data_IF_362620670921
#
_entry.id   IF_362620670921
#
_cell.length_a   1.000
_cell.length_b   1.000
_cell.length_c   1.000
_cell.angle_alpha   90.00
_cell.angle_beta   90.00
_cell.angle_gamma   90.00
#
_symmetry.space_group_name_H-M   'P 1'
#
loop_
_entity.id
_entity.type
_entity.pdbx_description
1 polymer ?
#
# COMPACT_ATOMS: atom_id res chain seq x y z
N UNK A 1 -12.16 -12.72 3.81
CA UNK A 1 -11.23 -12.01 3.47
C UNK A 1 -11.48 -10.38 3.29
N UNK A 2 -10.75 -9.62 3.93
CA UNK A 2 -11.00 -8.00 4.12
C UNK A 2 -10.16 -7.13 3.14
N UNK A 3 -10.58 -6.25 2.98
CA UNK A 3 -9.82 -5.02 1.93
C UNK A 3 -10.05 -3.84 2.91
N UNK A 4 -9.23 -3.32 3.00
CA UNK A 4 -8.41 -1.73 3.57
C UNK A 4 -7.87 -1.40 2.68
N UNK A 5 -8.84 -0.08 2.51
CA UNK A 5 -8.43 1.28 1.82
C UNK A 5 -7.10 1.83 2.84
N UNK A 6 -6.26 2.50 2.57
CA UNK A 6 -5.01 3.34 3.66
C UNK A 6 -4.86 4.74 2.83
N UNK A 7 -5.66 5.40 3.34
CA UNK A 7 -5.00 6.34 2.54
C UNK A 7 -4.81 7.46 3.74
N UNK A 8 -3.03 8.17 3.62
CA UNK A 8 -3.03 9.08 4.76
C UNK A 8 -2.73 10.61 4.38
N UNK A 9 -3.87 11.80 4.40
CA UNK A 9 -3.57 12.54 3.54
C UNK A 9 -2.53 13.75 3.95
N UNK A 10 -1.48 14.53 3.01
CA UNK A 10 -1.48 15.15 2.99
C UNK A 10 0.28 15.92 3.57
N UNK A 11 1.26 15.72 3.35
CA UNK A 11 2.54 16.80 3.41
C UNK A 11 3.40 16.50 2.22
N UNK A 12 3.45 16.70 1.16
CA UNK A 12 4.45 16.24 0.31
C UNK A 12 4.63 14.80 -1.02
N UNK A 13 3.14 14.75 -1.56
CA UNK A 13 2.72 14.11 -2.40
C UNK A 13 3.15 12.76 -2.77
N UNK A 14 3.54 11.87 -1.26
CA UNK A 14 3.81 10.62 -0.98
C UNK A 14 2.74 10.06 -0.39
N UNK A 15 2.22 9.48 -1.31
CA UNK A 15 1.13 8.00 -0.05
C UNK A 15 1.63 6.95 0.60
N UNK A 16 1.51 6.79 2.34
CA UNK A 16 2.29 6.56 2.73
C UNK A 16 1.50 5.11 3.04
N UNK A 17 1.43 3.95 2.99
CA UNK A 17 1.37 2.70 3.52
C UNK A 17 1.51 2.32 4.54
N UNK A 18 0.71 2.33 5.91
CA UNK A 18 0.28 2.01 6.99
C UNK A 18 -0.31 0.78 6.74
N UNK A 19 0.30 -0.43 8.15
CA UNK A 19 -0.78 -1.45 8.32
C UNK A 19 -2.45 -1.13 9.27
N UNK A 20 -3.39 -1.23 8.68
CA UNK A 20 -4.74 -1.50 9.49
C UNK A 20 -4.90 -1.98 10.56
N UNK A 21 -4.49 -2.74 10.80
CA UNK A 21 -4.20 -3.90 12.03
C UNK A 21 -3.36 -4.44 13.01
N UNK A 22 -3.33 -5.13 13.61
CA UNK A 22 -2.32 -5.95 14.16
C UNK A 22 -2.05 -7.45 13.05
N UNK A 23 -0.91 -7.98 13.34
CA UNK A 23 -0.77 -9.65 12.67
C UNK A 23 0.53 -9.84 11.83
N UNK A 24 0.77 -10.56 10.82
CA UNK A 24 1.90 -10.67 10.03
C UNK A 24 1.99 -10.76 8.94
N UNK A 25 3.25 -10.32 8.09
CA UNK A 25 2.79 -9.70 6.78
C UNK A 25 3.15 -11.39 6.33
N UNK A 26 2.26 -11.77 5.52
CA UNK A 26 1.81 -13.29 5.02
C UNK A 26 2.90 -13.07 3.66
N UNK A 27 2.38 -11.75 2.44
CA UNK A 27 2.89 -11.97 1.37
C UNK A 27 3.29 -10.18 1.09
N UNK A 28 4.19 -9.43 0.29
CA UNK A 28 4.51 -8.47 -0.32
C UNK A 28 4.50 -9.08 -1.67
N UNK A 29 3.75 -7.85 -2.80
CA UNK A 29 3.15 -8.61 -3.46
C UNK A 29 4.14 -7.02 -4.85
N UNK A 30 4.85 -5.95 -4.02
CA UNK A 30 5.09 -5.03 -4.69
C UNK A 30 6.85 -5.24 -4.17
N UNK A 31 7.45 -4.63 -4.63
CA UNK A 31 9.06 -4.24 -5.07
C UNK A 31 9.35 -2.30 -5.12
N UNK A 32 10.49 -2.23 -4.47
CA UNK A 32 10.78 -0.92 -4.82
C UNK A 32 11.10 -0.66 -6.32
N UNK A 33 10.79 0.72 -6.67
CA UNK A 33 10.63 1.00 -8.38
C UNK A 33 9.58 0.33 -9.17
N UNK A 34 8.91 -0.49 -8.57
CA UNK A 34 7.64 -1.18 -9.66
C UNK A 34 6.49 -0.30 -9.07
N UNK A 35 5.70 -0.37 -10.41
CA UNK A 35 4.72 0.65 -10.69
C UNK A 35 3.60 -0.17 -10.16
N UNK A 36 2.67 0.74 -9.68
CA UNK A 36 1.10 -0.19 -8.97
C UNK A 36 -0.27 0.61 -8.95
N UNK A 37 -1.01 -0.29 -9.56
CA UNK A 37 -1.77 0.44 -10.04
C UNK A 37 -3.05 0.59 -8.73
N UNK A 38 -4.37 1.62 -8.91
CA UNK A 38 -5.42 1.45 -8.07
C UNK A 38 -5.83 0.22 -7.81
N UNK A 39 -6.65 0.00 -6.34
CA UNK A 39 -7.22 -1.08 -6.54
C UNK A 39 -6.32 -2.59 -6.34
N UNK A 40 -5.12 -2.43 -6.52
CA UNK A 40 -4.05 -3.29 -6.29
C UNK A 40 -3.81 -4.08 -5.40
N UNK A 41 -3.53 -5.13 -4.50
CA UNK A 41 -3.21 -5.94 -3.35
C UNK A 41 -1.40 -5.26 -3.25
N UNK A 42 -0.95 -4.25 -2.61
CA UNK A 42 0.30 -4.54 -2.40
C UNK A 42 0.58 -5.31 -1.04
N UNK A 43 -0.23 -5.89 -0.08
CA UNK A 43 0.10 -6.25 1.43
C UNK A 43 -0.88 -7.41 1.61
N UNK A 44 -0.73 -8.37 2.07
CA UNK A 44 -1.33 -9.37 2.62
C UNK A 44 -0.76 -9.73 4.06
N UNK A 45 -1.43 -9.25 5.48
CA UNK A 45 -1.59 -9.27 6.45
C UNK A 45 -2.39 -10.32 7.14
N UNK A 46 -1.98 -11.40 7.44
CA UNK A 46 -2.45 -12.06 8.62
C UNK A 46 -2.68 -11.77 9.96
N UNK A 47 -4.06 -11.82 10.32
CA UNK A 47 -3.89 -11.28 11.45
C UNK A 47 -4.00 -12.55 12.45
N UNK A 48 -4.12 -11.85 14.07
CA UNK A 48 -4.03 -13.17 14.83
C UNK A 48 -5.39 -13.79 15.17
N UNK A 49 -6.08 -13.08 14.15
CA UNK A 49 -7.35 -14.50 14.64
C UNK A 49 -7.53 -14.75 13.14
N UNK A 50 -6.66 -15.35 12.33
CA UNK A 50 -6.32 -16.10 10.93
C UNK A 50 -7.31 -15.42 10.18
N UNK A 51 -7.58 -13.89 10.24
CA UNK A 51 -7.79 -12.94 9.08
C UNK A 51 -6.92 -12.73 8.01
N UNK A 52 -7.24 -12.62 6.68
CA UNK A 52 -6.52 -12.24 5.90
C UNK A 52 -7.09 -10.92 5.64
N UNK A 53 -6.21 -10.14 5.76
CA UNK A 53 -6.09 -8.98 5.41
C UNK A 53 -5.57 -8.03 3.76
N UNK A 54 -5.94 -7.92 3.05
CA UNK A 54 -5.54 -6.88 1.56
C UNK A 54 -5.68 -5.81 1.88
N UNK A 55 -4.31 -5.04 2.28
CA UNK A 55 -3.64 -3.66 2.24
C UNK A 55 -3.51 -3.05 0.61
N UNK A 56 -5.02 -2.38 0.00
CA UNK A 56 -4.78 -1.33 -1.56
C UNK A 56 -4.63 -0.36 -1.18
N UNK A 57 -4.59 0.57 -2.42
CA UNK A 57 -4.73 2.16 -2.27
C UNK A 57 -5.41 2.36 -3.59
N UNK A 58 -5.79 3.34 -3.38
CA UNK A 58 -6.67 4.06 -3.94
C UNK A 58 -6.14 4.92 -5.47
N UNK A 59 -4.48 4.84 -5.19
CA UNK A 59 -3.63 6.00 -6.16
C UNK A 59 -2.72 4.81 -6.64
N UNK A 60 -2.44 5.54 -7.93
CA UNK A 60 -1.68 4.80 -8.94
C UNK A 60 -0.02 5.81 -8.93
N UNK A 61 1.08 4.86 -9.04
CA UNK A 61 2.41 5.77 -8.68
C UNK A 61 3.52 4.34 -8.82
N UNK A 62 4.56 5.14 -8.64
CA UNK A 62 5.52 4.15 -8.00
C UNK A 62 5.91 3.88 -6.48
N UNK A 63 6.26 2.56 -6.22
CA UNK A 63 7.06 2.52 -5.34
C UNK A 63 8.20 2.99 -4.84
N UNK A 64 8.03 3.72 -3.79
CA UNK A 64 9.28 4.54 -3.19
C UNK A 64 10.18 3.83 -2.32
N UNK A 65 10.22 3.39 -1.63
CA UNK A 65 10.43 2.10 -0.58
C UNK A 65 9.41 1.10 -0.09
N UNK A 66 10.23 0.16 0.22
CA UNK A 66 9.59 -1.13 1.46
C UNK A 66 10.21 -1.58 1.97
N UNK A 67 9.37 -0.94 3.37
CA UNK A 67 10.12 -1.37 4.61
C UNK A 67 10.36 -2.46 5.84
N UNK A 68 8.99 -3.14 5.42
CA UNK A 68 8.40 -4.93 5.56
C UNK A 68 9.17 -5.79 4.59
N UNK A 69 9.45 -7.12 5.69
CA UNK A 69 9.08 -8.55 4.53
C UNK A 69 8.09 -9.70 4.82
N UNK A 70 8.37 -10.51 4.42
CA UNK A 70 7.31 -11.69 4.25
C UNK A 70 7.76 -12.55 5.91
N UNK A 71 7.13 -12.19 6.36
CA UNK A 71 7.08 -13.07 8.21
C UNK A 71 7.11 -11.61 9.06
N UNK A 72 7.45 -10.74 8.90
CA UNK A 72 7.59 -9.85 9.73
C UNK A 72 6.06 -9.30 10.30
N UNK A 73 6.11 -8.50 12.25
CA UNK A 73 5.14 -8.31 13.14
C UNK A 73 4.61 -7.05 12.37
N UNK A 74 3.78 -7.13 12.21
CA UNK A 74 2.74 -5.42 11.97
C UNK A 74 2.34 -5.00 12.89
N UNK A 75 2.20 -3.74 13.50
CA UNK A 75 1.09 -2.90 14.39
C UNK A 75 0.62 -1.93 13.27
N UNK A 76 -0.99 -1.37 14.09
CA UNK A 76 -1.77 -0.48 13.38
C UNK A 76 -0.98 0.81 13.02
N UNK A 77 -0.93 1.96 12.25
CA UNK A 77 -0.12 2.92 11.90
C UNK A 77 1.21 2.76 11.39
N UNK A 78 1.91 1.18 11.26
CA UNK A 78 2.88 1.22 10.94
C UNK A 78 3.58 0.95 9.41
N UNK A 79 4.56 1.65 9.05
CA UNK A 79 4.68 1.92 8.10
C UNK A 79 5.16 0.60 7.02
N UNK A 80 4.09 0.74 5.88
CA UNK A 80 4.88 -0.80 5.22
C UNK A 80 5.63 -0.24 4.33
N UNK A 81 4.70 0.72 2.78
CA UNK A 81 5.64 1.11 1.93
C UNK A 81 5.39 2.59 2.08
N UNK A 82 6.44 3.45 0.84
CA UNK A 82 6.09 4.81 0.73
C UNK A 82 5.82 4.53 -0.79
N UNK A 83 5.13 5.12 -1.26
CA UNK A 83 4.77 5.31 -2.79
C UNK A 83 4.40 6.98 -3.06
N UNK A 84 5.41 7.18 -4.62
CA UNK A 84 5.61 8.36 -4.85
C UNK A 84 4.21 8.36 -5.84
N UNK A 85 3.05 9.35 -5.50
CA UNK A 85 1.95 9.59 -6.91
C UNK A 85 2.68 10.33 -7.77
N UNK A 86 2.83 9.25 -9.40
CA UNK A 86 2.39 10.08 -10.25
C UNK A 86 1.35 10.63 -10.93
N UNK A 87 1.48 11.98 -10.40
CA UNK A 87 0.20 12.45 -10.82
C UNK A 87 0.37 12.39 -12.49
N UNK A 88 -0.30 11.23 -13.23
CA UNK A 88 -0.68 11.29 -14.69
C UNK A 88 -1.62 12.42 -14.71
N UNK A 89 -0.97 13.93 -14.99
CA UNK A 89 -1.51 14.80 -16.16
C UNK A 89 -2.20 13.63 -16.94
N UNK A 90 -3.57 13.33 -17.05
CA UNK A 90 -4.41 13.16 -18.16
C UNK A 90 -4.82 14.30 -18.59
N UNK A 91 -3.74 15.23 -19.47
CA UNK A 91 -4.15 16.03 -20.31
C UNK A 91 -5.34 16.18 -21.05
N UNK A 92 -6.29 15.77 -21.13
CA UNK A 92 -7.53 15.51 -21.72
C UNK A 92 -7.24 16.27 -23.62
N UNK A 93 -7.03 15.55 -24.38
CA UNK A 93 -7.14 16.57 -25.58
C UNK A 93 -8.21 15.86 -26.21
N UNK A 94 -8.94 16.50 -25.93
CA UNK A 94 -10.14 16.84 -26.90
C UNK A 94 -9.65 17.24 -28.21
N UNK A 95 -9.89 16.38 -29.15
CA UNK A 95 -10.10 16.76 -30.62
C UNK A 95 -11.49 16.50 -30.54
#
# INVERSE_FOLDING_TARGET
MRVREVTTKYWDKKEIVTSPSFGRVEKVNIKPNDKIAEWEPLFIIETEQGVLEKVVVSASGMVASVEVKKGDKVIPGLVLASINEEAFSCECHHQ
#
